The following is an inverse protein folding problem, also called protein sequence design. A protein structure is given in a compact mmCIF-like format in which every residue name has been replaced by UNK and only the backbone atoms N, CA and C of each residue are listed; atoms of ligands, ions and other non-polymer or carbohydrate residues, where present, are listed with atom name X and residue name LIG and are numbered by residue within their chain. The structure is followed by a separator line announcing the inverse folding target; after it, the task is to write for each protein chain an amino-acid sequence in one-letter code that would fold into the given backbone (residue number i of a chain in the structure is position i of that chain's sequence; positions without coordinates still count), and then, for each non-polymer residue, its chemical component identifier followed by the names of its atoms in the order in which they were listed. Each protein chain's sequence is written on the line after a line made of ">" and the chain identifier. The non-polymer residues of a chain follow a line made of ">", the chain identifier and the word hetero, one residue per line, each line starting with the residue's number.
data_IF_658081405746
#
_entry.id   IF_658081405746
#
_cell.length_a   1.000
_cell.length_b   1.000
_cell.length_c   1.000
_cell.angle_alpha   90.00
_cell.angle_beta   90.00
_cell.angle_gamma   90.00
#
_symmetry.space_group_name_H-M   'P 1'
#
loop_
_entity.id
_entity.type
_entity.pdbx_description
1 polymer ?
#
# COMPACT_ATOMS: atom_id res chain seq x y z
N UNK A 1 105.83 -17.68 22.99
CA UNK A 1 104.51 -18.69 22.83
C UNK A 1 104.25 -19.05 20.90
N UNK A 2 105.73 -19.51 20.20
CA UNK A 2 104.80 -20.08 18.52
C UNK A 2 104.00 -21.09 19.55
N UNK A 3 102.35 -20.92 18.61
CA UNK A 3 101.72 -21.91 18.61
C UNK A 3 101.47 -22.51 17.24
N UNK A 4 101.96 -24.16 17.02
CA UNK A 4 102.24 -24.32 15.44
C UNK A 4 100.44 -24.16 15.05
N UNK A 5 100.76 -23.94 13.87
CA UNK A 5 99.72 -24.37 13.27
C UNK A 5 99.03 -25.76 13.20
N UNK A 6 98.45 -25.80 13.52
CA UNK A 6 97.64 -27.06 13.65
C UNK A 6 95.86 -26.80 12.60
N UNK A 7 96.63 -27.47 11.72
CA UNK A 7 95.79 -27.48 10.08
C UNK A 7 94.34 -28.80 10.67
N UNK A 8 94.56 -29.52 11.07
CA UNK A 8 93.20 -30.29 11.81
C UNK A 8 92.46 -29.66 12.79
N UNK A 9 92.84 -28.66 13.31
CA UNK A 9 92.06 -27.78 14.18
C UNK A 9 91.22 -26.67 13.14
N UNK A 10 91.87 -26.29 12.21
CA UNK A 10 91.46 -25.03 11.23
C UNK A 10 90.21 -25.96 10.19
N UNK A 11 90.98 -27.18 10.05
CA UNK A 11 89.68 -28.24 8.76
C UNK A 11 88.75 -28.32 9.98
N UNK A 12 88.51 -28.45 10.88
CA UNK A 12 87.48 -28.90 12.16
C UNK A 12 86.23 -28.11 12.19
N UNK A 13 87.24 -26.47 12.50
CA UNK A 13 86.14 -25.55 12.47
C UNK A 13 85.72 -24.88 11.24
N UNK A 14 86.12 -24.95 9.98
CA UNK A 14 85.44 -24.70 8.79
C UNK A 14 84.40 -25.50 8.77
N UNK A 15 84.71 -27.18 9.04
CA UNK A 15 82.99 -27.89 8.58
C UNK A 15 82.42 -27.94 9.59
N UNK A 16 82.76 -27.55 10.88
CA UNK A 16 81.57 -27.05 12.01
C UNK A 16 81.28 -25.83 11.58
N UNK A 17 81.82 -24.98 10.92
CA UNK A 17 81.07 -23.77 10.65
C UNK A 17 80.26 -23.97 9.34
N UNK A 18 80.30 -24.32 8.51
CA UNK A 18 79.84 -24.80 7.35
C UNK A 18 78.61 -25.81 7.36
N UNK A 19 78.73 -26.66 8.55
CA UNK A 19 77.03 -27.66 9.19
C UNK A 19 76.53 -26.43 9.85
N UNK A 20 77.01 -25.64 11.08
CA UNK A 20 76.04 -24.37 11.39
C UNK A 20 75.22 -23.57 10.57
N UNK A 21 76.43 -23.10 9.15
CA UNK A 21 75.67 -22.16 8.25
C UNK A 21 74.77 -23.07 7.60
N UNK A 22 74.76 -23.91 7.59
CA UNK A 22 73.64 -25.11 6.38
C UNK A 22 72.43 -25.39 7.58
N UNK A 23 72.27 -25.34 8.65
CA UNK A 23 71.50 -25.77 9.70
C UNK A 23 70.81 -23.92 9.74
N UNK A 24 71.64 -23.14 9.64
CA UNK A 24 71.08 -21.45 10.37
C UNK A 24 71.03 -20.92 8.89
N UNK A 25 71.04 -21.44 7.65
CA UNK A 25 70.58 -20.97 6.08
C UNK A 25 68.97 -21.43 6.01
N UNK A 26 69.36 -22.86 6.45
CA UNK A 26 67.45 -24.18 6.29
C UNK A 26 66.45 -23.73 7.31
N UNK A 27 66.87 -23.33 8.57
CA UNK A 27 66.09 -22.94 9.55
C UNK A 27 65.74 -21.63 9.98
N UNK A 28 66.62 -20.58 10.25
CA UNK A 28 66.29 -19.47 10.20
C UNK A 28 65.52 -18.18 8.57
N UNK A 29 66.24 -18.33 7.36
CA UNK A 29 65.80 -17.73 6.55
C UNK A 29 64.25 -17.75 6.14
N UNK A 30 63.86 -19.38 6.39
CA UNK A 30 62.80 -19.86 5.44
C UNK A 30 61.83 -19.13 6.72
N UNK A 31 61.63 -19.36 7.85
CA UNK A 31 60.63 -19.14 8.41
C UNK A 31 61.03 -17.13 8.83
N UNK A 32 61.90 -16.55 8.69
CA UNK A 32 62.21 -14.75 8.64
C UNK A 32 61.19 -14.46 7.65
N UNK A 33 61.46 -14.96 6.56
CA UNK A 33 60.71 -14.56 5.26
C UNK A 33 59.92 -15.23 5.01
N UNK A 34 58.57 -16.24 5.56
CA UNK A 34 57.17 -16.32 5.56
C UNK A 34 57.01 -15.81 6.58
N UNK A 35 57.21 -14.85 7.46
CA UNK A 35 56.48 -14.54 8.98
C UNK A 35 56.47 -12.53 7.96
N UNK A 36 57.43 -12.19 7.68
CA UNK A 36 57.34 -10.79 6.78
C UNK A 36 56.07 -10.79 5.53
N UNK A 37 56.58 -11.85 4.56
CA UNK A 37 55.26 -11.94 3.86
C UNK A 37 54.03 -11.75 4.41
N UNK A 38 53.64 -13.30 5.36
CA UNK A 38 52.46 -12.98 6.16
C UNK A 38 51.69 -11.59 6.56
N UNK A 39 52.72 -11.15 7.37
CA UNK A 39 52.65 -9.59 7.98
C UNK A 39 51.88 -8.53 6.56
N UNK A 40 52.65 -8.39 5.67
CA UNK A 40 52.11 -8.11 4.83
C UNK A 40 51.15 -8.26 3.40
N UNK A 41 50.68 -9.59 3.28
CA UNK A 41 49.22 -10.18 3.38
C UNK A 41 48.40 -9.76 3.79
N UNK A 42 48.47 -10.18 5.38
CA UNK A 42 47.35 -9.91 6.25
C UNK A 42 47.32 -7.70 6.11
N UNK A 43 48.44 -7.29 5.87
CA UNK A 43 47.39 -5.61 6.37
C UNK A 43 47.07 -5.67 4.78
N UNK A 44 47.79 -6.05 3.25
CA UNK A 44 46.71 -6.11 2.41
C UNK A 44 45.62 -6.21 2.35
N UNK A 45 45.24 -7.74 2.46
CA UNK A 45 44.04 -8.74 2.63
C UNK A 45 42.80 -7.39 3.50
N UNK A 46 43.40 -6.96 4.59
CA UNK A 46 42.61 -6.33 5.87
C UNK A 46 42.34 -4.73 5.10
N UNK A 47 43.56 -4.16 4.51
CA UNK A 47 43.26 -2.92 3.36
C UNK A 47 41.80 -2.96 2.63
N UNK A 48 42.47 -4.17 2.11
CA UNK A 48 41.20 -4.37 0.36
C UNK A 48 39.66 -4.39 1.00
N UNK A 49 39.68 -5.71 2.04
CA UNK A 49 38.32 -6.02 2.82
C UNK A 49 37.58 -4.97 3.85
N UNK A 50 38.64 -3.42 4.27
CA UNK A 50 38.07 -2.24 4.88
C UNK A 50 37.45 -1.53 3.34
N UNK A 51 38.33 -1.74 2.82
CA UNK A 51 38.13 -0.75 1.38
C UNK A 51 36.19 -0.94 0.83
N UNK A 52 36.60 -2.42 0.81
CA UNK A 52 35.24 -3.15 0.03
C UNK A 52 34.22 -2.72 1.02
N UNK A 53 34.08 -3.20 2.38
CA UNK A 53 33.43 -3.20 3.09
C UNK A 53 32.61 -1.74 3.33
N UNK A 54 33.47 -0.18 3.19
CA UNK A 54 32.88 1.23 2.81
C UNK A 54 32.32 1.13 1.61
N UNK A 55 32.62 0.46 0.54
CA UNK A 55 32.30 0.21 -0.98
C UNK A 55 30.89 -0.17 -0.88
N UNK A 56 30.52 -1.15 -0.33
CA UNK A 56 29.60 -1.85 0.23
C UNK A 56 28.40 -1.04 1.04
N UNK A 57 28.89 -0.36 2.20
CA UNK A 57 28.48 0.01 2.97
C UNK A 57 27.50 1.56 2.26
N UNK A 58 28.37 2.11 1.24
CA UNK A 58 28.28 3.04 1.00
C UNK A 58 27.00 3.22 -0.11
N UNK A 59 27.46 2.02 -1.20
CA UNK A 59 26.22 1.33 -1.86
C UNK A 59 24.73 1.09 -1.21
N UNK A 60 24.54 0.34 0.15
CA UNK A 60 24.19 -0.14 0.61
C UNK A 60 22.96 1.37 1.27
N UNK A 61 23.77 1.92 1.69
CA UNK A 61 23.44 3.70 1.94
C UNK A 61 22.43 4.60 1.20
N UNK A 62 23.12 4.41 -0.21
CA UNK A 62 22.12 5.06 -1.42
C UNK A 62 21.08 4.56 -1.43
N UNK A 63 21.47 3.49 -1.63
CA UNK A 63 19.92 1.85 -2.08
C UNK A 63 18.96 2.31 -0.72
N UNK A 64 19.18 2.45 0.16
CA UNK A 64 17.92 2.32 1.18
C UNK A 64 17.59 3.82 1.05
N UNK A 65 18.72 5.04 0.74
CA UNK A 65 17.89 6.63 0.44
C UNK A 65 17.21 6.37 -0.91
N UNK A 66 17.61 5.79 -1.92
CA UNK A 66 16.44 5.80 -3.29
C UNK A 66 15.14 4.78 -2.59
N UNK A 67 15.29 3.51 -2.41
CA UNK A 67 14.08 3.21 -1.36
C UNK A 67 13.36 4.19 -1.03
N UNK A 68 13.81 4.52 0.09
CA UNK A 68 13.00 5.84 0.81
C UNK A 68 12.38 6.98 0.33
N UNK A 69 13.20 7.23 -0.58
CA UNK A 69 12.13 8.30 -1.76
C UNK A 69 11.47 7.85 -2.07
N UNK A 70 11.57 6.75 -3.43
CA UNK A 70 10.24 5.96 -3.82
C UNK A 70 9.47 5.42 -3.26
N UNK A 71 9.15 5.15 -1.82
CA UNK A 71 8.17 4.44 -1.00
C UNK A 71 7.23 6.14 -0.56
N UNK A 72 8.50 6.92 -0.18
CA UNK A 72 7.58 8.52 0.09
C UNK A 72 6.64 8.74 -1.45
N UNK A 73 7.22 8.38 -2.41
CA UNK A 73 6.49 9.20 -3.62
C UNK A 73 5.20 8.49 -4.02
N UNK A 74 5.64 6.98 -4.12
CA UNK A 74 4.07 6.27 -4.29
C UNK A 74 3.32 6.33 -3.26
N UNK A 75 3.69 6.65 -1.86
CA UNK A 75 2.76 6.54 -0.59
C UNK A 75 1.84 7.99 -0.88
N UNK A 76 2.81 8.57 -1.58
CA UNK A 76 2.08 10.51 -1.70
C UNK A 76 0.89 10.02 -2.54
N UNK A 77 1.62 9.52 -4.07
CA UNK A 77 0.61 9.01 -5.34
C UNK A 77 -0.86 7.96 -4.54
N UNK A 78 -0.31 7.03 -4.37
CA UNK A 78 -1.64 6.28 -3.94
C UNK A 78 -2.61 7.43 -2.68
N UNK A 79 -1.80 8.35 -1.76
CA UNK A 79 -3.21 9.03 -1.21
C UNK A 79 -3.48 10.00 -1.78
N UNK A 80 -3.29 10.42 -2.96
CA UNK A 80 -4.04 11.49 -3.24
C UNK A 80 -4.78 11.11 -4.64
N UNK A 81 -4.57 9.59 -4.94
CA UNK A 81 -5.16 8.83 -6.13
C UNK A 81 -6.71 8.31 -5.15
N UNK A 82 -6.63 7.58 -3.87
CA UNK A 82 -7.45 7.08 -2.88
C UNK A 82 -8.55 8.24 -2.86
N UNK A 83 -7.75 9.62 -2.52
CA UNK A 83 -8.24 10.90 -2.01
C UNK A 83 -9.85 11.35 -3.17
N UNK A 84 -8.42 11.46 -4.51
CA UNK A 84 -9.39 11.95 -5.50
C UNK A 84 -10.69 10.74 -5.98
N UNK A 85 -10.53 9.51 -5.63
CA UNK A 85 -11.08 8.35 -5.73
C UNK A 85 -12.94 8.37 -4.65
N UNK A 86 -12.13 9.18 -3.43
CA UNK A 86 -13.04 9.55 -2.46
C UNK A 86 -13.98 10.34 -2.53
N UNK A 87 -13.43 11.73 -3.22
CA UNK A 87 -13.62 13.14 -3.57
C UNK A 87 -15.19 12.45 -4.76
N UNK A 88 -14.78 11.95 -5.65
CA UNK A 88 -15.68 11.59 -6.87
C UNK A 88 -16.81 10.53 -6.33
N UNK A 89 -16.95 9.64 -5.58
CA UNK A 89 -17.66 8.45 -5.24
C UNK A 89 -18.56 9.25 -4.16
N UNK A 90 -17.70 10.64 -3.39
CA UNK A 90 -19.04 11.44 -2.44
C UNK A 90 -19.49 12.08 -3.57
N UNK A 91 -19.30 13.14 -4.45
CA UNK A 91 -19.59 13.88 -5.63
C UNK A 91 -20.92 12.47 -5.78
N UNK A 92 -20.62 11.19 -6.72
CA UNK A 92 -21.35 10.37 -7.64
C UNK A 92 -22.77 10.36 -6.23
N UNK A 93 -22.52 9.58 -5.20
CA UNK A 93 -23.56 9.75 -3.75
C UNK A 93 -24.41 10.36 -3.41
N UNK A 94 -23.33 11.70 -3.61
CA UNK A 94 -24.51 13.39 -3.55
C UNK A 94 -25.54 13.34 -4.42
N UNK A 95 -25.15 13.40 -5.72
CA UNK A 95 -25.78 13.51 -7.35
C UNK A 95 -27.13 12.01 -7.18
N UNK A 96 -26.30 11.00 -6.83
CA UNK A 96 -27.67 9.91 -6.76
C UNK A 96 -29.18 10.41 -5.61
N UNK A 97 -28.20 11.11 -4.65
CA UNK A 97 -29.18 11.05 -3.38
C UNK A 97 -30.08 12.39 -3.76
N UNK A 98 -29.48 13.15 -4.50
CA UNK A 98 -30.40 14.34 -5.14
C UNK A 98 -31.60 14.13 -6.13
N UNK A 99 -30.88 13.08 -7.10
CA UNK A 99 -31.81 12.72 -7.91
C UNK A 99 -33.24 11.60 -7.32
N UNK A 100 -32.54 10.88 -6.50
CA UNK A 100 -34.03 9.69 -5.77
C UNK A 100 -34.72 10.74 -5.00
N UNK A 101 -34.33 11.79 -4.35
CA UNK A 101 -34.80 12.65 -3.38
C UNK A 101 -35.91 13.50 -4.23
N UNK A 102 -35.38 14.33 -5.54
CA UNK A 102 -36.00 14.57 -6.89
C UNK A 102 -37.50 13.53 -7.26
N UNK A 103 -36.81 12.38 -7.82
CA UNK A 103 -38.24 11.31 -8.10
C UNK A 103 -39.05 11.36 -6.43
N UNK A 104 -38.73 11.04 -5.49
CA UNK A 104 -39.41 10.93 -4.12
C UNK A 104 -40.14 12.20 -4.19
N UNK A 105 -40.03 13.06 -4.39
CA UNK A 105 -41.16 14.34 -4.44
C UNK A 105 -41.89 14.52 -5.32
N UNK A 106 -41.50 14.07 -6.62
CA UNK A 106 -42.31 13.86 -7.54
C UNK A 106 -43.32 13.11 -8.01
N UNK A 107 -42.85 12.07 -7.02
CA UNK A 107 -43.81 10.78 -7.03
C UNK A 107 -44.96 11.26 -6.07
N UNK A 108 -44.55 11.81 -4.52
CA UNK A 108 -45.36 12.26 -3.69
C UNK A 108 -46.43 13.48 -4.30
N UNK A 109 -45.41 14.05 -5.23
CA UNK A 109 -47.07 15.34 -5.83
C UNK A 109 -48.12 15.15 -6.47
N UNK A 110 -47.81 13.32 -7.17
CA UNK A 110 -48.25 12.93 -8.18
C UNK A 110 -49.29 12.10 -7.85
N UNK A 111 -49.13 11.49 -6.45
CA UNK A 111 -50.31 11.13 -5.03
C UNK A 111 -50.42 11.80 -4.86
N UNK A 112 -50.26 12.90 -4.18
CA UNK A 112 -51.39 14.14 -3.93
C UNK A 112 -52.44 14.68 -4.63
N UNK A 113 -51.93 14.62 -5.97
CA UNK A 113 -52.84 15.51 -6.76
C UNK A 113 -54.15 14.09 -6.98
N UNK A 114 -53.57 12.94 -7.33
CA UNK A 114 -54.75 11.88 -7.15
C UNK A 114 -55.60 11.98 -6.26
N UNK A 115 -54.92 11.79 -5.63
CA UNK A 115 -56.32 11.47 -4.03
C UNK A 115 -57.07 12.97 -3.45
N UNK A 116 -56.40 14.04 -4.27
CA UNK A 116 -57.29 15.27 -4.33
C UNK A 116 -58.32 15.12 -5.69
N UNK A 117 -57.89 14.46 -6.36
CA UNK A 117 -58.92 14.26 -7.26
C UNK A 117 -60.17 13.21 -7.25
N UNK A 118 -59.70 12.49 -6.31
CA UNK A 118 -60.26 11.09 -5.75
C UNK A 118 -61.58 11.72 -4.74
N UNK A 119 -61.02 12.42 -4.10
CA UNK A 119 -61.49 13.63 -3.23
C UNK A 119 -62.85 14.32 -3.16
N UNK A 120 -62.22 14.75 -4.52
CA UNK A 120 -63.35 15.59 -5.28
C UNK A 120 -64.57 15.07 -5.87
N UNK A 121 -64.40 13.96 -6.59
CA UNK A 121 -65.19 13.06 -6.46
C UNK A 121 -65.91 12.12 -5.40
N UNK A 122 -65.80 11.67 -4.94
CA UNK A 122 -66.11 11.69 -3.25
C UNK A 122 -67.18 12.26 -2.87
N UNK A 123 -66.85 13.61 -2.66
CA UNK A 123 -67.17 14.56 -2.30
C UNK A 123 -68.69 15.07 -3.80
N UNK A 124 -68.48 15.06 -4.63
CA UNK A 124 -69.49 15.18 -5.45
C UNK A 124 -70.38 14.09 -5.76
N UNK A 125 -69.87 12.82 -5.02
CA UNK A 125 -70.94 12.04 -5.09
C UNK A 125 -71.61 11.97 -4.02
N UNK A 126 -71.26 12.40 -2.84
CA UNK A 126 -71.77 12.68 -1.75
C UNK A 126 -72.40 13.55 -1.36
N UNK A 127 -72.32 15.38 -1.89
CA UNK A 127 -73.10 15.99 -2.25
C UNK A 127 -74.94 15.69 -2.93
N UNK A 128 -74.82 14.80 -4.24
CA UNK A 128 -75.58 14.29 -4.82
C UNK A 128 -76.41 13.75 -3.60
N UNK A 129 -75.84 12.50 -3.34
CA UNK A 129 -76.32 11.53 -2.49
C UNK A 129 -77.53 12.41 -1.29
N UNK A 130 -76.97 13.16 -0.59
CA UNK A 130 -77.20 14.56 0.13
C UNK A 130 -78.41 15.32 -0.83
N UNK A 131 -78.54 16.01 -1.72
CA UNK A 131 -78.79 16.34 -2.66
C UNK A 131 -80.79 15.83 -2.65
N UNK A 132 -80.25 14.21 -3.09
CA UNK A 132 -81.95 13.35 -3.16
C UNK A 132 -82.28 13.28 -2.03
N UNK A 133 -81.35 13.07 -0.54
CA UNK A 133 -82.02 12.67 0.32
C UNK A 133 -83.01 13.80 1.27
N UNK A 134 -82.27 15.17 0.95
CA UNK A 134 -83.18 16.31 0.73
C UNK A 134 -84.27 16.27 0.26
N UNK A 135 -84.01 16.42 -1.29
CA UNK A 135 -85.70 16.51 -2.04
C UNK A 135 -86.16 15.41 -1.70
N UNK A 136 -86.21 14.14 -0.99
CA UNK A 136 -86.94 13.52 -0.33
C UNK A 136 -87.70 13.89 0.81
N UNK A 137 -86.90 14.32 1.30
CA UNK A 137 -87.55 15.05 2.49
C UNK A 137 -89.00 16.05 2.67
N UNK A 138 -88.08 16.97 1.38
CA UNK A 138 -89.12 18.15 1.19
C UNK A 138 -90.57 17.80 0.04
N UNK A 139 -90.63 17.15 -0.40
CA UNK A 139 -91.14 16.71 -1.38
C UNK A 139 -92.26 15.50 -0.37
N UNK A 140 -91.91 15.03 0.23
CA UNK A 140 -93.02 14.08 1.45
C UNK A 140 -93.40 13.16 0.65
N UNK A 141 -92.79 12.32 -0.50
CA UNK A 141 -92.80 11.28 -1.28
C UNK A 141 -91.53 10.45 -1.86
N UNK A 142 -91.54 9.29 -1.51
CA UNK A 142 -90.34 8.54 -2.30
C UNK A 142 -90.48 9.17 -3.78
N UNK A 143 -89.28 9.17 -4.40
CA UNK A 143 -89.10 9.27 -6.17
C UNK A 143 -88.95 7.94 -6.13
N UNK A 144 -89.90 6.65 -6.05
CA UNK A 144 -89.96 5.08 -6.69
C UNK A 144 -90.61 5.48 -7.95
N UNK A 145 -89.76 5.55 -8.99
CA UNK A 145 -90.71 5.41 -10.64
C UNK A 145 -89.77 5.93 -11.73
N UNK A 146 -88.90 4.77 -11.95
CA UNK A 146 -88.67 4.21 -13.24
C UNK A 146 -87.64 2.97 -13.55
N UNK A 147 -87.84 2.05 -13.04
CA UNK A 147 -87.85 0.58 -13.59
C UNK A 147 -88.95 0.34 -15.01
N UNK A 148 -88.20 0.94 -16.00
CA UNK A 148 -88.34 0.27 -17.48
C UNK A 148 -87.71 0.44 -18.19
N UNK A 149 -87.03 -0.79 -18.94
CA UNK A 149 -87.94 -1.78 -19.56
C UNK A 149 -86.48 -2.93 -19.66
N UNK A 150 -86.92 -4.43 -19.55
CA UNK A 150 -86.11 -5.45 -19.74
C UNK A 150 -86.80 -5.98 -22.02
N UNK A 151 -85.95 -5.75 -22.39
CA UNK A 151 -85.90 -6.49 -23.71
C UNK A 151 -85.05 -6.25 -24.74
N UNK A 152 -84.06 -7.31 -25.27
CA UNK A 152 -82.88 -6.67 -26.58
C UNK A 152 -82.05 -5.88 -27.00
#
# INVERSE_FOLDING_TARGET
>A
MHIPPNWGIFFALIVSFLIFWFIFSRIFFRPFLDLLTRRERRFKELGERTEQLIREARAAEEQREQRLAEVRREGALKRDSERREAEAEVARLLEQAKADSRAALEEARNRVENEVKAAEKELEATSRALAAELAERVLGRPLNGSHVGTRN
#
